data_IF_517473285840
#
_entry.id   IF_517473285840
#
_cell.length_a   1.000
_cell.length_b   1.000
_cell.length_c   1.000
_cell.angle_alpha   90.00
_cell.angle_beta   90.00
_cell.angle_gamma   90.00
#
_symmetry.space_group_name_H-M   'P 1'
#
loop_
_entity.id
_entity.type
_entity.pdbx_description
1 polymer ?
#
# COMPACT_ATOMS: atom_id res chain seq x y z
N UNK A 1 -18.66 -47.43 43.43
CA UNK A 1 -18.75 -45.92 43.06
C UNK A 1 -17.65 -45.43 44.51
N UNK A 2 -16.77 -44.22 43.61
CA UNK A 2 -16.14 -43.90 42.64
C UNK A 2 -14.70 -44.03 42.80
N UNK A 3 -14.00 -44.37 41.42
CA UNK A 3 -12.82 -43.62 41.20
C UNK A 3 -12.69 -42.39 41.01
N UNK A 4 -11.77 -41.48 41.20
CA UNK A 4 -10.68 -41.44 40.25
C UNK A 4 -8.81 -41.03 40.19
N UNK A 5 -8.23 -41.09 39.92
CA UNK A 5 -6.65 -41.38 39.96
C UNK A 5 -6.43 -39.72 39.57
N UNK A 6 -6.03 -38.84 40.34
CA UNK A 6 -5.16 -37.87 40.38
C UNK A 6 -3.83 -37.62 39.29
N UNK A 7 -3.80 -37.99 37.64
CA UNK A 7 -2.73 -37.84 37.47
C UNK A 7 -2.35 -36.25 36.79
N UNK A 8 -1.32 -35.61 37.48
CA UNK A 8 -0.72 -34.00 37.10
C UNK A 8 -0.56 -34.52 35.50
N UNK A 9 -0.94 -33.47 35.09
CA UNK A 9 -1.04 -33.11 33.67
C UNK A 9 -0.41 -31.48 33.28
N UNK A 10 0.85 -31.86 33.79
CA UNK A 10 1.69 -30.56 33.44
C UNK A 10 2.39 -31.03 31.87
N UNK A 11 1.22 -29.83 31.82
CA UNK A 11 1.34 -29.50 29.98
C UNK A 11 1.91 -28.44 29.62
N UNK A 12 3.18 -28.16 29.92
CA UNK A 12 4.40 -27.57 29.44
C UNK A 12 3.67 -27.14 28.29
N UNK A 13 2.66 -26.34 27.68
CA UNK A 13 2.86 -25.32 26.14
C UNK A 13 3.87 -24.28 26.33
N UNK A 14 4.86 -24.46 25.59
CA UNK A 14 6.28 -23.58 25.55
C UNK A 14 5.59 -23.22 24.18
N UNK A 15 5.82 -21.44 24.16
CA UNK A 15 4.82 -21.43 22.75
C UNK A 15 6.17 -21.37 21.96
N UNK A 16 5.80 -21.80 20.72
CA UNK A 16 6.43 -22.02 19.51
C UNK A 16 6.70 -21.12 19.14
N UNK A 17 8.44 -20.51 19.07
CA UNK A 17 8.54 -19.35 18.49
C UNK A 17 8.71 -19.62 17.13
N UNK A 18 8.27 -18.56 15.97
CA UNK A 18 7.59 -18.21 14.89
C UNK A 18 8.91 -18.27 14.77
N UNK A 19 9.32 -19.49 13.20
CA UNK A 19 10.46 -19.79 12.25
C UNK A 19 10.42 -18.56 11.57
N UNK A 20 11.65 -18.06 11.69
CA UNK A 20 11.68 -16.54 10.31
C UNK A 20 11.27 -17.36 9.23
N UNK A 21 11.15 -16.74 8.63
CA UNK A 21 10.65 -17.54 7.12
C UNK A 21 12.13 -17.38 5.69
N UNK A 22 12.68 -17.58 5.96
CA UNK A 22 13.90 -17.63 5.07
C UNK A 22 13.18 -17.23 4.01
N UNK A 23 13.84 -15.77 3.35
CA UNK A 23 13.77 -15.44 1.96
C UNK A 23 14.71 -15.31 1.78
N UNK A 24 13.98 -16.77 0.61
CA UNK A 24 14.98 -17.44 -0.29
C UNK A 24 15.05 -15.79 -1.72
N UNK A 25 16.53 -15.77 -1.60
CA UNK A 25 16.65 -14.52 -2.52
C UNK A 25 15.99 -14.09 -3.39
N UNK A 26 16.15 -12.86 -3.72
CA UNK A 26 14.45 -12.45 -4.42
C UNK A 26 15.11 -12.05 -5.08
N UNK A 27 15.05 -12.58 -6.34
CA UNK A 27 15.13 -13.00 -8.34
C UNK A 27 15.28 -11.18 -7.97
N UNK A 28 16.20 -10.63 -8.51
CA UNK A 28 16.07 -8.74 -8.96
C UNK A 28 15.59 -8.97 -10.28
N UNK A 29 14.10 -8.66 -9.97
CA UNK A 29 13.26 -8.09 -10.95
C UNK A 29 14.30 -6.96 -11.63
N UNK A 30 14.50 -6.96 -12.81
CA UNK A 30 14.95 -5.60 -13.17
C UNK A 30 13.93 -4.83 -13.70
N UNK A 31 13.05 -4.45 -12.72
CA UNK A 31 12.19 -3.22 -12.78
C UNK A 31 12.95 -1.90 -13.48
N UNK A 32 12.08 -2.03 -15.12
CA UNK A 32 12.76 -0.58 -15.94
C UNK A 32 12.58 0.42 -15.27
N UNK A 33 13.49 1.47 -15.43
CA UNK A 33 13.74 2.16 -14.63
C UNK A 33 12.16 3.33 -15.22
N UNK A 34 11.43 3.46 -13.92
CA UNK A 34 10.58 4.24 -14.04
C UNK A 34 10.49 5.81 -14.68
N UNK A 35 10.73 5.62 -15.72
CA UNK A 35 10.87 6.87 -16.58
C UNK A 35 9.54 8.06 -16.13
N UNK A 36 10.02 8.58 -15.24
CA UNK A 36 9.45 9.46 -14.88
C UNK A 36 9.70 10.62 -15.47
N UNK A 37 9.22 10.96 -16.78
CA UNK A 37 9.06 11.94 -18.11
C UNK A 37 7.65 11.92 -18.98
N UNK A 38 6.75 11.15 -18.18
CA UNK A 38 4.94 11.72 -18.17
C UNK A 38 5.02 13.35 -17.96
N UNK A 39 4.23 14.03 -18.82
CA UNK A 39 3.68 15.22 -18.43
C UNK A 39 3.01 14.78 -17.51
N UNK A 40 3.16 15.00 -16.22
CA UNK A 40 1.77 14.82 -14.90
C UNK A 40 1.23 16.34 -15.27
N UNK A 41 -0.24 16.00 -15.21
CA UNK A 41 -0.96 16.71 -15.39
C UNK A 41 -0.94 17.70 -13.86
N UNK A 42 -0.79 19.39 -14.16
CA UNK A 42 -1.15 20.23 -13.07
C UNK A 42 -2.24 19.98 -11.59
N UNK A 43 -2.94 19.28 -11.99
CA UNK A 43 -3.98 18.64 -11.19
C UNK A 43 -3.62 17.27 -10.53
N UNK A 44 -3.31 16.54 -10.84
CA UNK A 44 -2.35 15.09 -10.70
C UNK A 44 -1.73 15.59 -9.02
N UNK A 45 -0.08 16.53 -10.34
CA UNK A 45 0.47 17.05 -9.05
C UNK A 45 0.49 17.79 -7.84
N UNK A 46 -0.56 18.47 -7.69
CA UNK A 46 -1.11 19.12 -7.04
C UNK A 46 -1.76 18.51 -5.93
N UNK A 47 -2.82 17.26 -6.29
CA UNK A 47 -3.50 15.96 -5.72
C UNK A 47 -2.32 15.54 -4.59
N UNK A 48 -1.35 15.04 -5.40
CA UNK A 48 0.51 14.12 -4.55
C UNK A 48 0.41 14.83 -3.73
N UNK A 49 0.78 16.39 -3.69
CA UNK A 49 1.44 17.56 -2.66
C UNK A 49 0.07 17.74 -1.71
N UNK A 50 -0.80 17.59 -1.95
CA UNK A 50 -1.86 17.82 -0.82
C UNK A 50 -1.48 16.49 0.40
N UNK A 51 -2.17 15.42 -0.82
CA UNK A 51 -1.74 14.00 -0.01
C UNK A 51 -0.36 14.29 0.89
N UNK A 52 0.36 14.21 0.51
CA UNK A 52 1.78 14.28 1.28
C UNK A 52 1.78 15.24 2.48
N UNK A 53 1.39 16.64 2.56
CA UNK A 53 0.98 16.91 3.44
C UNK A 53 0.06 16.51 4.30
N UNK A 54 -0.92 16.42 3.68
CA UNK A 54 -2.14 15.24 4.99
C UNK A 54 -1.03 14.22 5.81
N UNK A 55 -0.42 13.45 4.72
CA UNK A 55 0.07 12.47 5.61
C UNK A 55 1.39 12.99 6.76
N UNK A 56 1.89 13.91 6.24
CA UNK A 56 2.55 14.56 7.61
C UNK A 56 1.76 15.10 8.61
N UNK A 57 0.90 15.70 8.78
CA UNK A 57 -0.01 16.08 9.32
C UNK A 57 -0.68 14.62 10.57
N UNK A 58 -1.36 14.11 9.78
CA UNK A 58 -1.92 13.06 10.47
C UNK A 58 -0.86 12.14 11.22
N UNK A 59 0.46 12.48 10.80
CA UNK A 59 1.71 11.40 11.79
C UNK A 59 1.58 12.38 13.06
N UNK A 60 1.78 13.85 12.59
CA UNK A 60 2.00 14.43 13.74
C UNK A 60 0.81 13.91 14.95
N UNK A 61 -0.83 13.93 14.29
CA UNK A 61 -1.52 13.97 15.62
C UNK A 61 -1.32 12.69 16.12
N UNK A 62 -1.17 11.36 15.12
CA UNK A 62 -0.52 9.75 15.66
C UNK A 62 0.14 10.00 16.65
N UNK A 63 1.23 10.69 16.53
CA UNK A 63 2.42 11.06 17.16
C UNK A 63 2.13 11.62 18.74
N UNK A 64 1.21 12.61 18.69
CA UNK A 64 0.74 13.23 19.85
C UNK A 64 -0.18 12.38 20.69
N UNK A 65 -1.45 11.55 20.01
CA UNK A 65 -2.50 10.49 20.62
C UNK A 65 -1.28 9.61 20.88
N UNK A 66 -0.27 8.85 20.58
CA UNK A 66 0.86 7.47 21.37
C UNK A 66 1.52 8.19 22.04
N UNK A 67 1.78 9.70 22.41
CA UNK A 67 2.79 10.17 22.90
C UNK A 67 3.13 9.35 24.42
N UNK A 68 1.89 8.73 25.47
CA UNK A 68 1.92 8.45 26.57
C UNK A 68 2.15 6.86 26.93
N UNK A 69 2.80 6.39 27.91
CA UNK A 69 3.24 5.33 27.94
C UNK A 69 1.81 4.31 28.02
N UNK A 70 0.95 5.03 28.64
CA UNK A 70 -0.77 4.48 28.93
C UNK A 70 -1.34 4.83 27.80
N UNK A 71 -0.83 5.86 26.65
CA UNK A 71 -1.94 6.16 25.19
C UNK A 71 -1.26 5.11 24.14
N UNK A 72 0.10 4.34 24.53
CA UNK A 72 0.54 3.16 23.48
C UNK A 72 -0.23 2.15 23.62
N UNK A 73 -0.70 1.52 22.41
CA UNK A 73 -1.72 0.40 22.51
C UNK A 73 -3.34 0.97 22.78
N UNK A 74 -3.71 2.23 23.42
CA UNK A 74 -5.12 2.38 23.67
C UNK A 74 -5.92 2.16 21.89
N UNK A 75 -7.24 2.34 22.12
CA UNK A 75 -7.81 2.28 20.90
C UNK A 75 -7.49 3.47 19.79
N UNK A 76 -7.31 4.66 20.60
CA UNK A 76 -7.05 6.06 20.35
C UNK A 76 -5.82 5.86 19.47
N UNK A 77 -4.39 5.41 19.98
CA UNK A 77 -3.44 5.57 19.00
C UNK A 77 -3.61 4.81 17.86
N UNK A 78 -4.79 3.26 17.78
CA UNK A 78 -4.43 2.64 16.87
C UNK A 78 -5.54 3.28 15.80
N UNK A 79 -6.48 4.15 16.05
CA UNK A 79 -7.38 4.73 15.29
C UNK A 79 -6.68 5.58 14.09
N UNK A 80 -5.81 6.52 14.90
CA UNK A 80 -5.10 7.43 14.66
C UNK A 80 -4.04 7.42 13.70
N UNK A 81 -3.29 6.06 14.00
CA UNK A 81 -1.99 4.69 13.02
C UNK A 81 -3.03 4.87 11.64
N UNK A 82 -4.55 3.98 11.90
CA UNK A 82 -5.16 3.86 10.78
C UNK A 82 -5.68 4.96 9.65
N UNK A 83 -5.89 6.27 10.63
CA UNK A 83 -6.17 7.11 9.84
C UNK A 83 -4.90 7.45 8.30
N UNK A 84 -3.20 7.62 9.10
CA UNK A 84 -2.79 7.47 8.43
C UNK A 84 -2.08 6.48 7.34
N UNK A 85 -2.32 5.36 7.94
CA UNK A 85 -2.41 4.16 6.76
C UNK A 85 -3.39 4.84 5.38
N UNK A 86 -4.82 4.90 5.86
CA UNK A 86 -5.76 5.57 4.58
C UNK A 86 -5.39 6.30 4.10
N UNK A 87 -4.60 7.78 4.47
CA UNK A 87 -3.93 8.46 3.48
C UNK A 87 -2.78 8.08 2.84
N UNK A 88 -2.20 7.49 3.53
CA UNK A 88 -0.84 6.73 2.63
C UNK A 88 -1.30 5.81 1.28
N UNK A 89 -2.22 5.43 2.00
CA UNK A 89 -3.08 3.80 0.63
C UNK A 89 -3.60 4.95 -0.39
N UNK A 90 -4.73 6.28 -0.09
CA UNK A 90 -5.09 7.36 -1.17
C UNK A 90 -3.39 7.53 -2.07
N UNK A 91 -2.97 7.72 -1.52
CA UNK A 91 -1.05 8.82 -1.93
C UNK A 91 -0.41 6.98 -3.12
N UNK A 92 -0.21 5.55 -2.15
CA UNK A 92 0.09 5.06 -3.44
C UNK A 92 -1.06 4.82 -4.54
N UNK A 93 -2.36 4.91 -4.31
CA UNK A 93 -3.38 4.49 -5.44
C UNK A 93 -3.10 5.29 -6.68
N UNK A 94 -3.13 7.09 -6.06
CA UNK A 94 -2.73 7.90 -6.88
C UNK A 94 -1.88 7.56 -7.79
N UNK A 95 -0.73 7.46 -7.31
CA UNK A 95 0.56 7.25 -7.92
C UNK A 95 0.28 6.01 -8.49
N UNK A 96 -0.24 4.97 -8.56
CA UNK A 96 -0.82 3.62 -9.13
C UNK A 96 -1.60 4.15 -10.69
N UNK A 97 -2.54 5.05 -10.41
CA UNK A 97 -3.07 5.39 -11.26
C UNK A 97 -2.05 6.36 -12.90
N UNK A 98 -1.41 7.25 -11.88
CA UNK A 98 -1.04 7.92 -12.58
C UNK A 98 -0.15 7.29 -13.56
N UNK A 99 0.79 6.03 -13.00
CA UNK A 99 1.71 4.90 -13.78
C UNK A 99 0.71 4.30 -14.97
N UNK A 100 -0.24 4.15 -14.83
CA UNK A 100 -1.35 3.31 -15.79
C UNK A 100 -2.03 4.24 -16.59
N UNK A 101 -1.78 5.54 -16.15
CA UNK A 101 -2.32 6.46 -17.47
C UNK A 101 -1.33 6.89 -18.19
N UNK A 102 -0.08 6.66 -18.22
CA UNK A 102 1.05 7.27 -18.69
C UNK A 102 0.78 6.26 -20.61
N UNK A 103 -0.28 5.19 -20.61
CA UNK A 103 -0.42 4.81 -22.19
C UNK A 103 -1.05 6.19 -22.79
N UNK A 104 -1.02 6.60 -24.31
CA UNK A 104 -1.60 7.73 -24.55
C UNK A 104 -3.35 7.30 -24.41
N UNK A 105 -3.54 8.28 -24.01
CA UNK A 105 -5.27 8.41 -23.70
C UNK A 105 -5.83 8.10 -25.56
N UNK A 106 -5.38 8.18 -26.23
CA UNK A 106 -6.06 7.84 -27.62
C UNK A 106 -5.37 5.93 -28.43
N UNK A 107 -4.58 5.41 -27.19
CA UNK A 107 -4.16 3.94 -27.57
C UNK A 107 -5.31 3.24 -27.85
N UNK A 108 -5.96 2.99 -26.49
CA UNK A 108 -7.67 2.08 -26.55
C UNK A 108 -8.31 2.19 -26.87
N UNK A 109 -8.79 3.61 -27.58
CA UNK A 109 -9.51 4.00 -28.58
C UNK A 109 -9.35 3.49 -30.08
N UNK A 110 -7.83 3.14 -30.57
CA UNK A 110 -7.58 2.69 -31.75
C UNK A 110 -7.40 1.29 -31.50
N UNK A 111 -7.20 0.81 -30.61
CA UNK A 111 -7.49 -0.79 -30.72
C UNK A 111 -8.98 -1.35 -30.47
N UNK A 112 -9.92 -0.57 -30.68
CA UNK A 112 -11.39 -1.04 -30.51
C UNK A 112 -11.98 -0.38 -32.37
N UNK A 113 -11.10 0.78 -32.44
CA UNK A 113 -11.35 1.07 -33.77
C UNK A 113 -10.58 1.54 -34.66
N UNK A 114 -9.94 0.77 -35.14
CA UNK A 114 -8.81 1.29 -35.98
C UNK A 114 -8.85 1.91 -37.32
N UNK A 115 -10.00 1.64 -37.76
CA UNK A 115 -10.53 2.15 -39.13
C UNK A 115 -11.02 3.83 -38.71
N UNK A 116 -10.73 4.24 -37.76
CA UNK A 116 -11.42 6.05 -37.82
C UNK A 116 -10.05 6.43 -38.40
N UNK A 117 -10.41 7.55 -38.74
CA UNK A 117 -9.79 8.88 -39.00
C UNK A 117 -8.51 9.15 -37.94
N UNK A 118 -8.95 9.20 -36.71
CA UNK A 118 -7.52 9.58 -35.70
C UNK A 118 -7.00 8.10 -35.70
N UNK A 119 -6.95 6.93 -36.25
CA UNK A 119 -6.18 5.36 -35.68
C UNK A 119 -5.92 5.18 -37.33
N UNK A 120 -6.03 5.35 -38.39
CA UNK A 120 -5.68 4.76 -39.69
C UNK A 120 -4.30 4.80 -39.96
N UNK A 121 -3.83 4.10 -40.03
CA UNK A 121 -2.37 3.51 -40.42
C UNK A 121 -2.51 3.12 -41.78
N UNK A 122 -1.50 3.55 -42.78
CA UNK A 122 -1.19 2.98 -44.01
C UNK A 122 0.27 2.56 -44.27
N UNK A 123 0.22 0.93 -44.58
CA UNK A 123 1.55 0.89 -44.71
C UNK A 123 2.00 1.15 -46.10
N UNK A 124 3.22 1.70 -46.50
CA UNK A 124 4.11 2.33 -47.53
C UNK A 124 4.22 0.91 -48.47
#
# INVERSE_FOLDING_TARGET
>A
MSSLSLSSISSAFLPQSPSKPTIKNPTRIKLPPLSVTGKRYKGTAMREEMLTEMIVKKVAEAMEVCGGDEAKGSDGCRVAWDEVEEVSQAKAHLRRRIAESEADPLESFCEDNPETDECRVYED
#
